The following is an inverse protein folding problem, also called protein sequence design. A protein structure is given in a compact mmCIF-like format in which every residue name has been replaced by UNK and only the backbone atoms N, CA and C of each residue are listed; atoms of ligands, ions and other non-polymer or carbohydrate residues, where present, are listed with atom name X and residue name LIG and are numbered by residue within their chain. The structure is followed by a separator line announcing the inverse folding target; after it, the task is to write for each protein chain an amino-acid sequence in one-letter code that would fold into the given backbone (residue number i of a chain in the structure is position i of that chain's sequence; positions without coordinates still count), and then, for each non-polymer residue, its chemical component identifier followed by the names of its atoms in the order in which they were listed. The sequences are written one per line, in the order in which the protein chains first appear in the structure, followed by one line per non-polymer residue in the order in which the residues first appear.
data_IF_371966405615
#
_entry.id   IF_371966405615
#
_cell.length_a   1.000
_cell.length_b   1.000
_cell.length_c   1.000
_cell.angle_alpha   90.00
_cell.angle_beta   90.00
_cell.angle_gamma   90.00
#
_symmetry.space_group_name_H-M   'P 1'
#
loop_
_entity.id
_entity.type
_entity.pdbx_description
1 polymer ?
#
# COMPACT_ATOMS: atom_id res chain seq x y z
N UNK A 1 15.08 -12.77 21.42
CA UNK A 1 15.39 -11.70 21.15
C UNK A 1 15.41 -12.34 19.38
N UNK A 2 15.24 -13.56 18.88
CA UNK A 2 14.62 -14.38 18.28
C UNK A 2 13.52 -14.33 17.55
N UNK A 3 12.68 -14.09 18.01
CA UNK A 3 11.26 -14.21 17.95
C UNK A 3 10.98 -12.61 16.67
N UNK A 4 11.32 -11.90 17.27
CA UNK A 4 11.44 -10.36 16.15
C UNK A 4 12.43 -10.91 15.05
N UNK A 5 13.10 -11.69 14.81
CA UNK A 5 14.02 -11.61 13.89
C UNK A 5 13.66 -12.62 13.00
N UNK A 6 12.96 -13.67 13.63
CA UNK A 6 11.93 -15.18 12.90
C UNK A 6 10.71 -13.73 11.72
N UNK A 7 9.63 -12.91 12.62
CA UNK A 7 8.69 -12.37 12.42
C UNK A 7 9.38 -11.77 11.29
N UNK A 8 10.64 -10.81 10.86
CA UNK A 8 11.01 -9.83 9.91
C UNK A 8 11.50 -10.74 8.62
N UNK A 9 12.09 -11.77 9.07
CA UNK A 9 12.58 -12.93 7.91
C UNK A 9 11.14 -13.36 7.28
N UNK A 10 10.07 -13.50 8.16
CA UNK A 10 8.68 -14.13 7.03
C UNK A 10 8.03 -13.06 6.67
N UNK A 11 8.34 -11.68 7.12
CA UNK A 11 7.61 -10.45 6.56
C UNK A 11 8.87 -10.39 5.09
N UNK A 12 9.85 -10.07 5.23
CA UNK A 12 10.90 -9.52 3.96
C UNK A 12 10.25 -10.88 2.94
N UNK A 13 10.28 -12.65 3.19
CA UNK A 13 9.59 -13.75 2.46
C UNK A 13 8.66 -13.05 1.96
N UNK A 14 7.64 -12.68 2.79
CA UNK A 14 5.81 -12.91 2.23
C UNK A 14 6.21 -11.35 1.36
N UNK A 15 6.66 -10.40 1.67
CA UNK A 15 6.68 -9.37 1.21
C UNK A 15 7.55 -8.86 -0.57
N UNK A 16 8.70 -9.86 -0.47
CA UNK A 16 9.17 -9.82 -1.82
C UNK A 16 8.23 -10.86 -2.78
N UNK A 17 7.98 -11.90 -2.39
CA UNK A 17 6.72 -12.33 -3.47
C UNK A 17 5.58 -11.52 -3.61
N UNK A 18 4.87 -10.84 -2.74
CA UNK A 18 4.11 -9.99 -3.08
C UNK A 18 4.33 -8.83 -3.86
N UNK A 19 5.50 -8.44 -3.47
CA UNK A 19 6.17 -7.12 -4.56
C UNK A 19 5.93 -7.87 -6.06
N UNK A 20 6.39 -8.32 -6.25
CA UNK A 20 7.24 -9.77 -7.71
C UNK A 20 5.44 -9.44 -8.12
N UNK A 21 4.86 -10.62 -7.34
CA UNK A 21 3.14 -10.53 -8.02
C UNK A 21 2.59 -9.00 -8.18
N UNK A 22 2.64 -8.06 -7.74
CA UNK A 22 2.50 -6.67 -7.59
C UNK A 22 3.10 -5.93 -8.91
N UNK A 23 4.34 -6.38 -9.50
CA UNK A 23 5.11 -5.97 -10.33
C UNK A 23 4.32 -6.62 -11.73
N UNK A 24 4.05 -8.04 -11.60
CA UNK A 24 3.61 -8.68 -12.89
C UNK A 24 2.76 -8.07 -13.33
N UNK A 25 1.36 -8.21 -12.23
CA UNK A 25 0.03 -7.67 -12.35
C UNK A 25 0.09 -6.02 -12.55
N UNK A 26 0.77 -5.30 -12.45
CA UNK A 26 0.86 -4.09 -12.97
C UNK A 26 1.14 -4.18 -14.74
N UNK A 27 2.25 -5.28 -15.19
CA UNK A 27 2.39 -4.78 -16.47
C UNK A 27 1.37 -5.33 -17.17
N UNK A 28 0.37 -6.11 -16.35
CA UNK A 28 -0.54 -6.64 -17.10
C UNK A 28 -1.51 -5.70 -17.25
N UNK A 29 -2.03 -5.02 -16.53
CA UNK A 29 -2.59 -3.49 -16.21
C UNK A 29 -2.32 -2.70 -16.71
N UNK A 30 -1.00 -2.23 -17.28
CA UNK A 30 -0.78 -1.44 -18.64
C UNK A 30 -1.77 -1.90 -19.87
N UNK A 31 -1.31 -3.21 -19.82
CA UNK A 31 -2.51 -3.86 -21.42
C UNK A 31 -3.82 -3.12 -20.92
N UNK A 32 -4.30 -3.48 -19.86
CA UNK A 32 -6.08 -3.21 -19.83
C UNK A 32 -6.36 -2.84 -18.75
N UNK A 33 -6.07 -1.13 -19.01
CA UNK A 33 -6.37 -0.52 -17.59
C UNK A 33 -7.54 -0.26 -16.93
N UNK A 34 -9.19 -0.70 -17.37
CA UNK A 34 -10.33 -1.00 -17.28
C UNK A 34 -10.95 -2.28 -16.23
N UNK A 35 -9.47 -3.22 -16.54
CA UNK A 35 -9.29 -4.80 -15.51
C UNK A 35 -9.62 -4.22 -13.81
N UNK A 36 -10.72 -4.38 -13.40
CA UNK A 36 -11.38 -3.93 -12.35
C UNK A 36 -10.85 -5.16 -11.01
N UNK A 37 -11.01 -6.68 -11.64
CA UNK A 37 -10.57 -7.30 -10.84
C UNK A 37 -9.05 -7.98 -11.11
N UNK A 38 -8.33 -6.79 -12.20
CA UNK A 38 -6.95 -7.15 -11.48
C UNK A 38 -6.41 -5.97 -10.50
N UNK A 39 -7.00 -4.66 -10.87
CA UNK A 39 -7.13 -3.09 -10.19
C UNK A 39 -7.30 -3.78 -8.13
N UNK A 40 -8.68 -4.85 -8.27
CA UNK A 40 -9.23 -5.10 -6.77
C UNK A 40 -7.47 -6.01 -6.36
N UNK A 41 -7.14 -7.07 -7.23
CA UNK A 41 -6.16 -8.17 -6.48
C UNK A 41 -4.94 -7.18 -5.95
N UNK A 42 -4.44 -6.15 -7.50
CA UNK A 42 -2.97 -5.39 -7.11
C UNK A 42 -3.46 -4.52 -5.48
N UNK A 43 -4.56 -4.08 -5.45
CA UNK A 43 -5.03 -3.15 -4.30
C UNK A 43 -4.63 -3.95 -2.99
N UNK A 44 -5.59 -5.03 -2.80
CA UNK A 44 -5.05 -6.20 -1.98
C UNK A 44 -3.53 -6.27 -1.29
N UNK A 45 -3.11 -6.77 -2.34
CA UNK A 45 -1.51 -6.76 -2.63
C UNK A 45 -0.87 -5.53 -1.57
N UNK A 46 -1.03 -4.72 -2.29
CA UNK A 46 -0.45 -2.89 -1.85
C UNK A 46 -1.15 -3.28 -0.15
N UNK A 47 -2.28 -2.99 0.62
CA UNK A 47 -2.91 -3.39 1.47
C UNK A 47 -2.07 -4.09 2.58
N UNK A 48 -2.37 -5.53 2.24
CA UNK A 48 -1.71 -6.35 3.04
C UNK A 48 0.08 -5.66 3.25
N UNK A 49 0.56 -4.72 2.50
CA UNK A 49 2.21 -5.03 2.11
C UNK A 49 2.19 -3.81 3.23
N UNK A 50 1.41 -3.05 3.64
CA UNK A 50 1.02 -1.44 3.79
C UNK A 50 1.13 -2.19 5.47
N UNK A 51 -0.25 -2.66 5.54
CA UNK A 51 -0.23 -3.54 6.70
C UNK A 51 0.85 -4.43 7.89
N UNK A 52 1.44 -4.60 7.09
CA UNK A 52 2.50 -5.50 7.41
C UNK A 52 3.76 -4.42 7.88
N UNK A 53 3.58 -3.88 6.70
CA UNK A 53 5.03 -3.02 7.13
C UNK A 53 4.73 -2.01 8.38
N UNK A 54 3.36 -1.32 8.63
CA UNK A 54 3.40 -0.66 9.80
C UNK A 54 3.28 -1.43 11.03
N UNK A 55 3.09 -2.91 11.54
CA UNK A 55 2.88 -3.65 11.86
C UNK A 55 4.54 -3.62 12.73
N UNK A 56 5.73 -3.54 11.81
CA UNK A 56 6.79 -3.64 11.92
C UNK A 56 7.75 -2.28 12.25
N UNK A 57 6.79 -1.08 12.21
CA UNK A 57 7.28 -0.05 12.40
C UNK A 57 8.61 0.61 11.43
N UNK A 58 8.12 -0.11 10.19
CA UNK A 58 8.81 0.36 8.66
C UNK A 58 8.17 2.05 8.10
N UNK A 59 8.08 2.93 8.97
CA UNK A 59 7.63 4.38 8.82
C UNK A 59 7.80 4.31 7.27
N UNK A 60 8.72 4.20 6.70
CA UNK A 60 9.12 4.56 5.30
C UNK A 60 7.87 4.00 4.05
N UNK A 61 8.10 2.60 4.50
CA UNK A 61 7.53 1.67 3.39
C UNK A 61 5.99 1.99 3.69
N UNK A 62 5.95 2.02 5.19
CA UNK A 62 4.63 2.17 5.43
C UNK A 62 4.00 3.65 4.22
N UNK A 63 4.84 4.51 4.49
CA UNK A 63 4.36 6.04 3.80
C UNK A 63 3.82 5.72 2.36
N UNK A 64 5.18 4.99 1.73
CA UNK A 64 5.25 5.41 0.38
C UNK A 64 3.88 3.94 0.13
N UNK A 65 3.69 2.99 0.88
CA UNK A 65 2.61 2.02 0.16
C UNK A 65 1.11 2.71 0.51
N UNK A 66 0.98 3.66 1.46
CA UNK A 66 0.13 4.68 1.75
C UNK A 66 -0.53 5.31 0.16
N UNK A 67 0.29 6.12 -0.10
CA UNK A 67 0.39 7.16 -1.18
C UNK A 67 0.40 6.30 -2.49
N UNK A 68 0.48 4.90 -2.58
CA UNK A 68 -0.01 3.96 -3.61
C UNK A 68 -1.40 3.57 -3.55
N UNK A 69 -1.52 2.94 -2.66
CA UNK A 69 -3.12 2.93 -2.44
C UNK A 69 -3.94 3.51 -2.47
N UNK A 70 -3.55 4.55 -2.68
CA UNK A 70 -4.47 5.87 -2.87
C UNK A 70 -4.81 6.44 -4.19
N UNK A 71 -3.96 6.30 -4.40
CA UNK A 71 -4.19 6.21 -6.38
C UNK A 71 -5.19 4.67 -6.97
N UNK A 72 -4.05 3.66 -6.40
CA UNK A 72 -5.47 2.57 -6.60
C UNK A 72 -6.54 2.19 -6.18
N UNK A 73 -6.97 2.98 -5.06
CA UNK A 73 -8.78 3.41 -4.57
C UNK A 73 -9.06 4.02 -5.28
N UNK A 74 -8.47 5.24 -5.78
CA UNK A 74 -9.57 5.92 -6.89
C UNK A 74 -9.70 5.35 -8.58
N UNK A 75 -8.37 4.63 -9.07
CA UNK A 75 -8.73 4.06 -9.80
C UNK A 75 -9.55 2.71 -9.90
N UNK A 76 -9.97 2.00 -9.12
CA UNK A 76 -11.09 1.13 -8.64
C UNK A 76 -12.65 1.93 -8.23
N UNK A 77 -12.40 2.89 -7.89
CA UNK A 77 -13.42 3.63 -8.00
C UNK A 77 -13.91 4.28 -9.01
N UNK A 78 -13.45 4.28 -10.14
CA UNK A 78 -13.88 4.95 -11.49
C UNK A 78 -13.20 6.31 -11.01
N UNK A 79 -12.80 6.72 -10.36
CA UNK A 79 -12.35 8.43 -10.14
C UNK A 79 -11.33 8.74 -10.79
N UNK A 80 -10.55 7.76 -10.89
CA UNK A 80 -8.86 7.99 -11.88
C UNK A 80 -9.10 6.96 -12.97
N UNK A 81 -8.82 7.34 -14.46
CA UNK A 81 -8.23 6.67 -15.38
C UNK A 81 -6.51 6.11 -15.15
N UNK A 82 -6.44 5.21 -15.43
CA UNK A 82 -4.95 4.65 -15.15
C UNK A 82 -4.87 5.12 -16.60
N UNK A 83 -3.68 6.02 -16.62
CA UNK A 83 -3.10 6.49 -18.50
C UNK A 83 -1.13 5.84 -17.95
N UNK A 84 -0.59 6.19 -18.99
CA UNK A 84 0.87 6.01 -19.07
C UNK A 84 1.77 6.04 -18.07
N UNK A 85 1.43 7.45 -17.96
CA UNK A 85 2.40 8.78 -17.19
C UNK A 85 1.91 8.23 -15.31
N UNK A 86 0.41 8.02 -15.39
CA UNK A 86 0.23 7.09 -14.12
C UNK A 86 1.15 5.52 -13.65
N UNK A 87 1.04 4.82 -14.87
CA UNK A 87 1.44 3.79 -14.26
C UNK A 87 3.11 4.03 -13.87
N UNK A 88 3.75 4.39 -14.72
CA UNK A 88 5.23 4.71 -15.09
C UNK A 88 5.01 5.15 -13.30
N UNK A 89 4.35 6.00 -12.76
CA UNK A 89 4.63 6.38 -11.49
C UNK A 89 4.17 5.52 -10.50
N UNK A 90 2.87 4.47 -10.57
CA UNK A 90 3.02 3.41 -9.90
C UNK A 90 3.82 2.48 -9.85
N UNK A 91 4.67 2.07 -11.22
CA UNK A 91 5.58 1.08 -11.35
C UNK A 91 7.21 1.73 -10.49
N UNK A 92 7.65 3.16 -10.43
CA UNK A 92 8.72 3.55 -10.19
C UNK A 92 8.23 3.25 -8.03
N UNK A 93 7.12 3.49 -7.56
CA UNK A 93 6.70 2.98 -6.53
C UNK A 93 6.69 1.86 -5.51
N UNK A 94 6.96 0.45 -7.04
CA UNK A 94 7.11 -0.67 -6.51
C UNK A 94 8.47 -0.95 -6.55
N UNK A 95 9.50 0.09 -7.75
CA UNK A 95 10.33 -0.26 -7.65
C UNK A 95 11.50 0.48 -6.29
N UNK A 96 10.90 1.28 -5.85
CA UNK A 96 11.49 1.88 -4.39
C UNK A 96 10.97 1.17 -3.53
N UNK A 97 9.84 0.52 -3.87
CA UNK A 97 9.43 -0.55 -2.28
C UNK A 97 10.19 -1.67 -1.78
N UNK A 98 11.19 -2.11 -2.94
CA UNK A 98 11.86 -3.15 -3.52
C UNK A 98 13.02 -2.95 -2.61
N UNK A 99 13.76 -2.12 -3.02
CA UNK A 99 14.83 -1.43 -2.57
C UNK A 99 14.64 -1.04 -1.14
N UNK A 100 13.80 -0.53 -1.08
CA UNK A 100 13.48 -0.64 1.08
C UNK A 100 13.42 -1.89 1.47
N UNK A 101 12.92 -2.66 1.09
CA UNK A 101 12.82 -3.84 1.36
C UNK A 101 13.98 -4.80 1.51
N UNK A 102 14.75 -4.21 0.39
CA UNK A 102 16.30 -4.79 0.31
C UNK A 102 17.41 -3.74 1.88
N UNK A 103 16.53 -3.02 2.11
CA UNK A 103 17.67 -1.79 2.94
C UNK A 103 16.84 -2.42 4.27
N UNK A 104 15.83 -3.15 4.47
CA UNK A 104 15.13 -3.62 5.86
C UNK A 104 16.21 -5.36 5.52
N UNK A 105 16.32 -6.04 4.92
CA UNK A 105 16.88 -7.29 4.84
C UNK A 105 18.55 -7.03 5.28
N UNK A 106 19.16 -5.80 4.79
CA UNK A 106 20.56 -6.19 4.79
C UNK A 106 21.12 -5.33 6.16
N UNK A 107 20.07 -4.56 6.18
CA UNK A 107 20.74 -3.00 7.63
C UNK A 107 19.33 -3.18 8.67
N UNK A 108 18.24 -4.07 8.37
CA UNK A 108 17.14 -3.99 9.43
C UNK A 108 15.93 -2.86 9.34
N UNK A 109 16.55 -1.83 8.48
CA UNK A 109 15.82 -0.52 8.80
C UNK A 109 15.67 -0.45 7.22
N UNK A 110 14.34 0.15 6.97
CA UNK A 110 13.83 0.99 5.64
C UNK A 110 14.62 2.52 5.75
N UNK A 111 14.68 3.39 7.00
CA UNK A 111 15.61 4.83 6.95
C UNK A 111 16.88 4.67 6.62
N UNK A 112 17.16 3.85 6.62
CA UNK A 112 18.70 3.46 6.73
C UNK A 112 19.17 3.50 4.72
N UNK A 113 18.43 2.93 3.96
CA UNK A 113 18.30 3.16 2.74
C UNK A 113 18.85 3.91 1.97
N UNK A 114 18.58 5.10 2.58
CA UNK A 114 18.82 6.50 1.52
C UNK A 114 17.97 6.98 0.29
N UNK A 115 17.41 5.86 0.53
CA UNK A 115 15.92 5.68 -0.91
C UNK A 115 15.03 7.55 -0.54
N UNK A 116 15.45 8.43 -1.19
CA UNK A 116 14.41 9.54 -1.11
C UNK A 116 12.54 9.08 -1.68
N UNK A 117 12.11 8.92 -0.71
CA UNK A 117 10.44 8.51 -1.19
C UNK A 117 9.86 10.33 -1.61
N UNK A 118 10.48 11.44 -0.97
CA UNK A 118 9.51 12.54 -1.13
C UNK A 118 9.01 12.86 -2.52
N UNK A 119 9.95 13.03 -3.42
CA UNK A 119 9.31 13.36 -4.38
C UNK A 119 8.72 12.39 -5.07
N UNK A 120 8.53 10.63 -5.17
CA UNK A 120 7.61 9.44 -5.66
C UNK A 120 5.86 10.26 -4.84
N UNK A 121 6.11 10.26 -3.63
CA UNK A 121 5.01 10.42 -3.03
C UNK A 121 4.17 11.93 -2.96
N UNK A 122 4.91 12.51 -3.43
CA UNK A 122 4.23 13.60 -4.12
C UNK A 122 3.48 14.02 -5.40
N UNK A 123 4.33 12.70 -6.41
CA UNK A 123 3.70 12.32 -7.33
C UNK A 123 2.24 11.57 -7.42
N UNK A 124 1.74 10.50 -6.45
CA UNK A 124 1.22 9.78 -5.74
C UNK A 124 0.53 10.78 -5.58
N UNK A 125 0.64 11.52 -4.53
CA UNK A 125 -0.60 12.67 -3.89
C UNK A 125 -0.97 13.63 -5.20
N UNK A 126 -0.25 13.86 -6.01
CA UNK A 126 -0.98 14.93 -7.02
C UNK A 126 -1.73 13.99 -8.08
N UNK A 127 -1.32 12.56 -8.67
CA UNK A 127 -2.06 12.15 -8.90
C UNK A 127 -3.47 11.46 -8.52
N UNK A 128 -3.53 10.87 -7.21
CA UNK A 128 -4.67 11.02 -6.84
C UNK A 128 -5.62 12.39 -6.31
N UNK A 129 -5.03 13.14 -6.50
CA UNK A 129 -5.74 14.67 -6.13
C UNK A 129 -6.58 14.99 -7.50
N UNK A 130 -6.24 14.22 -8.50
CA UNK A 130 -6.65 14.67 -9.69
C UNK A 130 -6.17 15.55 -10.43
N UNK A 131 -4.71 15.98 -10.18
CA UNK A 131 -3.70 17.09 -10.34
C UNK A 131 -2.91 16.04 -11.52
N UNK A 132 -3.32 15.56 -12.61
CA UNK A 132 -2.44 14.88 -13.43
C UNK A 132 -0.58 15.90 -13.51
N UNK A 133 0.22 15.04 -13.11
CA UNK A 133 1.42 15.62 -13.87
C UNK A 133 1.70 16.44 -14.46
N UNK A 134 1.53 17.39 -14.60
CA UNK A 134 1.03 18.58 -15.84
C UNK A 134 3.12 18.94 -16.40
N UNK A 135 2.97 17.95 -17.00
CA UNK A 135 4.34 18.45 -18.01
C UNK A 135 3.59 19.31 -19.43
N UNK A 136 3.31 20.49 -19.19
CA UNK A 136 3.47 21.32 -20.02
C UNK A 136 1.58 21.48 -21.02
N UNK A 137 1.27 22.53 -21.18
CA UNK A 137 -0.02 22.76 -21.94
C UNK A 137 -0.02 22.71 -23.34
N UNK A 138 -0.58 21.56 -23.96
CA UNK A 138 -1.04 21.69 -25.36
C UNK A 138 -2.58 21.25 -25.64
N UNK A 139 -3.12 23.02 -25.76
CA UNK A 139 -4.32 23.22 -26.51
C UNK A 139 -5.58 22.70 -26.17
N UNK A 140 -6.90 23.56 -26.37
CA UNK A 140 -8.64 22.58 -26.17
C UNK A 140 -8.69 21.83 -27.46
N UNK A 141 -9.48 20.92 -27.67
CA UNK A 141 -9.75 19.87 -28.59
C UNK A 141 -11.51 20.67 -28.06
N UNK A 142 -11.82 21.92 -28.84
CA UNK A 142 -13.28 22.36 -29.26
C UNK A 142 -14.20 21.23 -29.59
N UNK A 143 -15.05 20.66 -29.17
CA UNK A 143 -16.29 20.16 -29.79
C UNK A 143 -16.93 20.15 -30.80
N UNK A 144 -17.34 19.54 -31.67
CA UNK A 144 -18.92 19.36 -32.67
C UNK A 144 -18.40 18.64 -34.15
N UNK A 145 -19.90 18.11 -34.44
CA UNK A 145 -20.89 17.08 -33.51
C UNK A 145 -21.19 15.99 -34.34
N UNK A 146 -22.18 15.07 -33.92
CA UNK A 146 -22.89 13.80 -34.32
C UNK A 146 -24.07 15.21 -34.98
N UNK A 147 -24.99 14.87 -36.06
CA UNK A 147 -25.60 12.98 -35.97
C UNK A 147 -25.82 13.14 -37.28
N UNK A 148 -26.85 11.79 -37.65
CA UNK A 148 -28.16 11.34 -38.18
C UNK A 148 -28.24 10.20 -38.40
N UNK A 149 -29.24 9.11 -37.98
CA UNK A 149 -30.45 8.28 -38.22
C UNK A 149 -29.96 7.08 -39.67
N UNK A 150 -29.84 6.14 -39.11
CA UNK A 150 -30.88 5.03 -39.56
C UNK A 150 -31.89 4.93 -40.60
N UNK A 151 -32.25 3.89 -40.86
CA UNK A 151 -33.16 3.18 -40.70
C UNK A 151 -32.45 1.63 -41.63
N UNK A 152 -33.11 0.67 -40.30
CA UNK A 152 -33.25 -0.77 -40.81
C UNK A 152 -34.63 -0.66 -42.02
N UNK A 153 -34.80 -2.27 -42.96
CA UNK A 153 -35.06 -3.16 -42.28
C UNK A 153 -34.63 -4.49 -43.53
N UNK A 154 -34.46 -5.85 -42.43
CA UNK A 154 -34.86 -7.07 -43.01
C UNK A 154 -34.05 -8.10 -43.93
N UNK A 155 -33.57 -9.61 -42.46
CA UNK A 155 -33.15 -10.46 -42.77
C UNK A 155 -34.09 -11.27 -43.73
N UNK A 156 -33.99 -12.65 -43.85
CA UNK A 156 -33.13 -13.75 -42.89
C UNK A 156 -32.19 -15.13 -43.57
N UNK A 157 -32.36 -15.54 -42.61
CA UNK A 157 -31.85 -17.62 -43.10
C UNK A 157 -30.00 -17.51 -43.05
N UNK A 158 -29.42 -18.79 -42.36
CA UNK A 158 -29.78 -19.71 -41.63
C UNK A 158 -28.18 -20.73 -40.93
N UNK A 159 -28.34 -20.87 -39.83
CA UNK A 159 -27.61 -22.23 -39.94
C UNK A 159 -25.82 -22.16 -39.52
N UNK A 160 -24.96 -22.82 -38.72
CA UNK A 160 -25.10 -23.67 -37.46
C UNK A 160 -24.10 -23.81 -36.82
N UNK A 161 -24.77 -24.04 -35.00
CA UNK A 161 -24.09 -24.58 -34.02
C UNK A 161 -22.46 -24.40 -33.98
N UNK A 162 -22.44 -25.04 -32.45
CA UNK A 162 -22.76 -24.75 -30.93
C UNK A 162 -21.45 -24.37 -29.75
N UNK A 163 -22.31 -23.73 -28.79
CA UNK A 163 -21.89 -24.48 -27.04
C UNK A 163 -22.47 -23.74 -26.63
N UNK A 164 -22.74 -24.43 -25.53
CA UNK A 164 -23.02 -24.10 -24.19
C UNK A 164 -24.02 -23.20 -23.83
N UNK A 165 -24.96 -23.17 -22.89
CA UNK A 165 -25.89 -22.34 -22.21
C UNK A 165 -25.85 -22.54 -20.65
N UNK A 166 -25.37 -21.97 -19.92
CA UNK A 166 -25.67 -21.72 -18.63
C UNK A 166 -27.21 -21.15 -17.87
N UNK A 167 -28.11 -22.49 -18.03
CA UNK A 167 -29.20 -22.47 -18.26
C UNK A 167 -30.04 -22.43 -16.79
N UNK A 168 -29.76 -22.13 -15.59
CA UNK A 168 -29.93 -22.05 -14.32
C UNK A 168 -29.10 -21.39 -13.36
N UNK A 169 -28.64 -20.61 -13.36
CA UNK A 169 -28.99 -19.45 -13.07
C UNK A 169 -29.87 -17.89 -13.16
N UNK A 170 -30.22 -17.76 -14.46
CA UNK A 170 -31.05 -16.87 -14.77
C UNK A 170 -32.28 -16.98 -14.56
N UNK A 171 -32.81 -17.57 -13.62
CA UNK A 171 -34.12 -18.02 -13.00
C UNK A 171 -34.50 -17.24 -12.23
N UNK A 172 -34.23 -16.32 -11.97
CA UNK A 172 -34.33 -14.87 -10.36
C UNK A 172 -34.43 -13.71 -10.93
N UNK A 173 -35.98 -13.35 -10.59
CA UNK A 173 -35.84 -11.47 -12.03
C UNK A 173 -34.49 -11.05 -10.37
N UNK A 174 -34.46 -9.82 -11.01
CA UNK A 174 -33.39 -8.98 -10.73
C UNK A 174 -33.76 -8.14 -9.12
N UNK A 175 -35.79 -8.28 -9.57
CA UNK A 175 -36.57 -7.84 -8.68
C UNK A 175 -36.30 -8.26 -7.15
N UNK A 176 -36.21 -9.94 -7.52
CA UNK A 176 -35.88 -10.92 -5.79
C UNK A 176 -34.81 -10.92 -5.70
N UNK A 177 -34.18 -10.52 -6.35
CA UNK A 177 -32.55 -10.84 -6.04
C UNK A 177 -32.26 -9.34 -4.93
N UNK A 178 -32.63 -7.98 -5.11
CA UNK A 178 -32.60 -6.90 -4.55
C UNK A 178 -33.71 -7.04 -3.23
N UNK A 179 -34.72 -7.82 -3.29
CA UNK A 179 -35.60 -7.88 -2.09
C UNK A 179 -35.00 -8.99 -1.14
N UNK A 180 -34.45 -10.66 -1.11
CA UNK A 180 -33.29 -11.34 -0.90
C UNK A 180 -32.11 -10.26 -0.17
N UNK A 181 -31.45 -9.80 -0.74
CA UNK A 181 -30.67 -8.92 -0.27
C UNK A 181 -30.85 -7.69 0.50
N UNK A 182 -31.99 -7.03 0.49
CA UNK A 182 -32.79 -6.00 1.95
C UNK A 182 -33.22 -7.09 2.72
N UNK A 183 -33.73 -8.01 2.67
CA UNK A 183 -34.10 -8.78 3.77
C UNK A 183 -32.81 -9.53 4.84
N UNK A 184 -31.46 -9.99 4.32
CA UNK A 184 -30.42 -10.28 4.68
C UNK A 184 -29.57 -9.12 5.18
N UNK A 185 -29.95 -8.15 4.98
CA UNK A 185 -29.27 -6.52 5.36
C UNK A 185 -29.99 -6.61 6.82
N UNK A 186 -31.56 -6.81 6.52
CA UNK A 186 -32.32 -6.81 8.18
C UNK A 186 -31.93 -7.56 9.03
N UNK A 187 -31.66 -8.80 8.54
CA UNK A 187 -31.30 -10.00 9.44
C UNK A 187 -30.36 -9.70 9.98
N UNK A 188 -29.32 -8.92 9.79
CA UNK A 188 -27.66 -8.56 10.07
C UNK A 188 -27.90 -7.81 10.78
N UNK A 189 -28.04 -6.22 10.65
CA UNK A 189 -28.79 -5.23 11.41
C UNK A 189 -29.30 -6.00 12.52
N UNK A 190 -30.59 -6.61 12.70
CA UNK A 190 -30.22 -7.57 13.86
C UNK A 190 -29.88 -7.84 14.87
N UNK A 191 -29.16 -8.83 14.19
CA UNK A 191 -28.12 -9.78 14.63
C UNK A 191 -27.08 -8.76 15.83
N UNK A 192 -26.50 -7.97 14.74
CA UNK A 192 -25.59 -6.92 15.03
C UNK A 192 -26.27 -6.26 15.95
N UNK A 193 -27.44 -5.50 16.39
CA UNK A 193 -28.08 -4.70 17.26
C UNK A 193 -28.12 -5.91 18.54
N UNK A 194 -29.19 -7.14 18.36
CA UNK A 194 -28.70 -7.86 19.74
C UNK A 194 -27.86 -8.38 19.93
N UNK A 195 -26.45 -7.93 19.33
CA UNK A 195 -25.03 -8.43 19.68
C UNK A 195 -24.17 -7.11 20.79
N UNK A 196 -25.04 -5.77 20.19
CA UNK A 196 -25.28 -4.47 20.73
C UNK A 196 -25.30 -4.82 22.14
N UNK A 197 -26.60 -4.96 21.96
CA UNK A 197 -27.36 -5.06 23.02
C UNK A 197 -27.29 -5.88 24.27
N UNK A 198 -26.68 -7.45 24.04
CA UNK A 198 -26.33 -8.51 24.78
C UNK A 198 -24.98 -7.64 25.57
N UNK A 199 -24.10 -7.07 24.65
CA UNK A 199 -22.62 -6.22 25.41
C UNK A 199 -22.70 -5.40 26.21
N UNK A 200 -24.25 -4.55 26.30
CA UNK A 200 -23.99 -3.63 26.77
C UNK A 200 -23.65 -2.45 26.63
N UNK A 201 -23.60 -2.01 25.54
CA UNK A 201 -22.70 -0.88 25.03
C UNK A 201 -24.34 0.20 24.52
N UNK A 202 -24.43 1.32 25.61
CA UNK A 202 -24.96 1.90 24.88
C UNK A 202 -24.62 3.26 24.07
N UNK A 203 -25.66 3.52 22.86
CA UNK A 203 -25.29 4.82 22.02
C UNK A 203 -25.21 6.20 23.05
N UNK A 204 -23.59 7.05 22.55
CA UNK A 204 -23.54 8.42 23.10
C UNK A 204 -24.48 9.33 21.63
N UNK A 205 -25.34 9.79 22.21
CA UNK A 205 -25.74 11.06 21.47
C UNK A 205 -25.11 12.01 20.94
N UNK A 206 -24.82 12.71 19.90
CA UNK A 206 -23.94 13.70 20.11
C UNK A 206 -24.59 15.05 20.25
N UNK A 207 -23.95 15.91 21.56
CA UNK A 207 -24.27 16.58 22.46
C UNK A 207 -23.12 17.32 22.24
N UNK A 208 -23.08 18.70 21.07
CA UNK A 208 -23.02 20.34 20.95
C UNK A 208 -21.60 20.65 21.61
N UNK A 209 -21.07 21.55 20.36
CA UNK A 209 -20.08 22.35 20.76
C UNK A 209 -20.41 23.49 21.10
N UNK A 210 -19.85 24.05 21.91
CA UNK A 210 -20.12 25.85 22.54
C UNK A 210 -18.63 25.94 23.34
N UNK A 211 -18.13 27.27 23.37
CA UNK A 211 -16.58 27.34 23.48
C UNK A 211 -16.98 28.10 25.07
N UNK A 212 -15.82 27.60 26.07
CA UNK A 212 -15.41 28.59 27.13
C UNK A 212 -13.96 28.71 26.97
N UNK A 213 -13.71 30.52 27.05
CA UNK A 213 -12.40 30.85 26.63
C UNK A 213 -11.75 31.41 28.18
N UNK A 214 -10.16 31.46 28.49
CA UNK A 214 -9.61 32.48 28.86
C UNK A 214 -8.90 32.04 30.25
N UNK A 215 -7.96 31.50 30.34
CA UNK A 215 -6.72 32.79 31.00
C UNK A 215 -5.24 32.11 30.83
N UNK A 216 -4.47 33.02 30.36
CA UNK A 216 -2.95 32.93 30.67
C UNK A 216 -2.75 34.44 31.97
N UNK A 217 -1.71 34.95 32.55
CA UNK A 217 -0.04 34.22 32.20
C UNK A 217 0.71 33.97 33.04
N UNK A 218 2.33 33.85 32.68
CA UNK A 218 3.55 33.56 33.11
C UNK A 218 3.54 34.29 34.84
N UNK A 219 4.54 34.27 35.31
CA UNK A 219 6.10 34.66 35.07
C UNK A 219 7.38 33.84 35.29
N UNK A 220 8.47 33.60 35.04
CA UNK A 220 10.04 33.69 34.99
C UNK A 220 10.65 35.06 36.49
N UNK A 221 11.23 34.14 37.27
CA UNK A 221 12.44 35.38 37.02
C UNK A 221 13.75 34.04 37.31
N UNK A 222 15.39 34.68 36.40
CA UNK A 222 16.74 34.72 36.73
C UNK A 222 17.11 35.33 38.42
N UNK A 223 18.30 35.33 38.41
CA UNK A 223 19.95 34.63 37.72
C UNK A 223 20.60 34.43 38.54
N UNK A 224 21.62 33.70 38.14
CA UNK A 224 23.40 33.17 38.49
C UNK A 224 23.89 33.69 39.82
N UNK A 225 24.93 32.88 40.51
CA UNK A 225 26.22 33.23 40.25
C UNK A 225 26.90 32.16 39.99
N UNK A 226 28.72 32.36 39.54
CA UNK A 226 29.67 31.87 38.66
C UNK A 226 30.23 31.31 40.16
N UNK A 227 31.30 30.18 39.90
CA UNK A 227 32.42 30.36 40.49
C UNK A 227 33.72 29.28 38.88
N UNK A 228 34.61 30.12 38.92
CA UNK A 228 35.98 29.36 38.44
C UNK A 228 36.86 28.03 39.43
N UNK A 229 37.51 27.34 38.13
CA UNK A 229 38.91 26.98 38.27
C UNK A 229 39.60 26.00 37.28
N UNK A 230 40.10 26.09 36.10
CA UNK A 230 41.43 26.19 36.25
C UNK A 230 42.03 24.89 35.83
N UNK A 231 42.77 24.62 34.40
CA UNK A 231 43.45 23.76 33.84
C UNK A 231 44.00 22.53 34.13
N UNK A 232 44.40 21.35 33.43
CA UNK A 232 45.30 21.66 32.42
C UNK A 232 45.15 20.61 31.72
N UNK A 233 45.51 20.50 30.10
CA UNK A 233 46.09 19.77 29.32
C UNK A 233 46.77 18.37 29.42
N UNK A 234 46.48 17.20 28.39
CA UNK A 234 47.31 17.05 26.95
C UNK A 234 46.81 15.79 26.26
N UNK A 235 46.68 16.06 25.10
CA UNK A 235 47.12 14.59 23.66
C UNK A 235 48.31 14.08 24.31
N UNK A 236 48.91 13.08 23.34
CA UNK A 236 49.02 12.84 22.01
C UNK A 236 48.81 11.45 21.12
N UNK A 237 48.87 11.73 20.02
CA UNK A 237 49.71 10.51 19.04
C UNK A 237 48.73 9.58 18.61
N UNK A 238 47.60 9.18 17.38
CA UNK A 238 47.95 8.54 16.48
C UNK A 238 48.52 7.07 16.79
N UNK A 239 48.06 6.19 15.91
CA UNK A 239 48.79 4.96 15.77
C UNK A 239 48.04 4.33 14.64
N UNK A 240 48.32 4.26 12.75
CA UNK A 240 47.92 3.65 11.89
C UNK A 240 47.59 2.25 11.83
N UNK A 241 46.97 1.55 11.62
CA UNK A 241 47.11 0.46 10.63
C UNK A 241 45.66 -0.27 9.83
N UNK A 242 46.38 0.14 8.62
CA UNK A 242 45.49 -0.66 7.43
C UNK A 242 46.08 -2.22 7.38
N UNK A 243 45.31 -3.24 7.16
CA UNK A 243 45.62 -4.15 6.53
C UNK A 243 43.76 -5.01 6.86
N UNK A 244 44.05 -5.64 5.43
CA UNK A 244 43.07 -6.78 5.12
C UNK A 244 41.94 -7.27 5.39
N UNK A 245 40.83 -7.11 4.63
CA UNK A 245 40.03 -7.87 4.54
C UNK A 245 39.93 -9.72 4.55
N UNK A 246 39.47 -10.05 5.61
CA UNK A 246 40.14 -11.72 5.63
C UNK A 246 38.72 -12.42 5.32
N UNK A 247 38.48 -13.12 4.07
CA UNK A 247 37.21 -14.32 3.68
C UNK A 247 37.65 -15.25 4.47
N UNK A 248 36.55 -14.88 5.07
CA UNK A 248 36.19 -16.58 5.96
C UNK A 248 35.43 -17.72 5.66
N UNK A 249 36.58 -18.63 4.70
CA UNK A 249 36.14 -19.86 4.41
C UNK A 249 36.08 -20.95 5.33
N UNK A 250 34.28 -20.92 5.70
CA UNK A 250 34.14 -22.06 6.36
C UNK A 250 34.35 -23.37 6.26
N UNK A 251 35.08 -24.09 6.27
CA UNK A 251 35.50 -25.24 5.97
C UNK A 251 34.39 -26.03 7.18
N UNK A 252 33.41 -26.82 6.55
CA UNK A 252 32.06 -27.50 7.00
C UNK A 252 33.03 -29.08 6.96
N UNK A 253 32.68 -30.13 7.95
CA UNK A 253 33.11 -31.00 8.69
C UNK A 253 32.23 -32.45 7.96
N UNK A 254 32.83 -32.57 7.03
CA UNK A 254 32.03 -34.01 6.22
C UNK A 254 31.01 -34.80 7.24
N UNK A 255 31.14 -35.44 8.01
CA UNK A 255 30.62 -35.86 9.64
C UNK A 255 29.90 -34.87 9.90
N UNK A 256 29.67 -33.59 10.31
CA UNK A 256 28.24 -33.04 10.03
C UNK A 256 26.83 -32.82 9.01
N UNK A 257 27.88 -32.98 8.20
CA UNK A 257 26.02 -33.20 6.87
C UNK A 257 25.69 -34.54 6.57
N UNK A 258 26.20 -35.31 7.12
CA UNK A 258 26.32 -36.88 6.70
C UNK A 258 25.08 -36.77 8.44
N UNK A 259 25.38 -36.04 9.24
CA UNK A 259 24.58 -36.26 10.59
C UNK A 259 23.00 -35.55 10.16
N UNK A 260 22.70 -34.24 9.80
CA UNK A 260 22.09 -33.52 9.11
C UNK A 260 21.25 -34.03 7.72
N UNK A 261 21.78 -35.14 7.31
CA UNK A 261 21.50 -35.68 6.57
C UNK A 261 20.28 -37.41 6.69
N UNK A 262 20.56 -37.85 7.73
CA UNK A 262 19.96 -38.72 8.50
C UNK A 262 18.61 -38.38 9.49
N UNK A 263 18.19 -37.25 9.49
CA UNK A 263 17.16 -36.28 10.07
C UNK A 263 16.29 -35.97 10.01
N UNK A 264 15.86 -36.62 8.10
CA UNK A 264 14.47 -37.23 7.74
C UNK A 264 14.43 -38.28 7.51
#
# INVERSE_FOLDING_TARGET
MDDMKEIMEDFLIEAFELIEQIDHDLVELEANPEDLELLNRIFRVAHTVKGSSSFLNFDVLTELTHHMEDVLNKARKGELKITPDIMDVVLESVDMMKGLLESIRDNGSDAAAGIDIKNICASLTQISEGEAPSVAPEAPVTPAPEPVKEPEPAAPAEEAAPEVSDAELSKLSDSEVEAEIERLLKVRKAEDQARRASKGIAPKSPEEIAPAASAAPAPAPKPAPSRERDADKKVPAASSNSAVAQEQTIRVEVKRLDHLMNLI
#
